data_IF_956402763585
#
_entry.id   IF_956402763585
#
_cell.length_a   1.000
_cell.length_b   1.000
_cell.length_c   1.000
_cell.angle_alpha   90.00
_cell.angle_beta   90.00
_cell.angle_gamma   90.00
#
_symmetry.space_group_name_H-M   'P 1'
#
loop_
_entity.id
_entity.type
_entity.pdbx_description
1 polymer ?
#
# COMPACT_ATOMS: atom_id res chain seq x y z
N UNK A 1 -28.09 -19.04 -21.37
CA UNK A 1 -28.77 -18.53 -20.29
C UNK A 1 -29.41 -18.91 -19.40
N UNK A 2 -29.09 -20.74 -19.64
CA UNK A 2 -29.47 -21.08 -17.96
C UNK A 2 -30.98 -21.61 -17.81
N UNK A 3 -31.85 -21.33 -18.52
CA UNK A 3 -33.13 -21.22 -18.34
C UNK A 3 -33.80 -22.50 -18.36
N UNK A 4 -34.29 -23.03 -17.08
CA UNK A 4 -34.82 -24.24 -16.55
C UNK A 4 -35.69 -25.04 -17.86
N UNK A 5 -35.32 -26.29 -17.48
CA UNK A 5 -36.31 -27.02 -18.26
C UNK A 5 -37.66 -27.21 -18.23
N UNK A 6 -38.29 -26.66 -17.33
CA UNK A 6 -40.01 -26.26 -17.37
C UNK A 6 -40.04 -25.53 -18.11
N UNK A 7 -39.24 -24.15 -18.05
CA UNK A 7 -39.70 -23.40 -19.03
C UNK A 7 -39.35 -23.43 -20.68
N UNK A 8 -38.78 -24.21 -20.59
CA UNK A 8 -38.09 -24.98 -22.45
C UNK A 8 -39.34 -25.69 -22.70
N UNK A 9 -39.65 -26.66 -21.89
CA UNK A 9 -40.83 -27.67 -22.28
C UNK A 9 -42.03 -26.62 -22.85
N UNK A 10 -42.67 -25.45 -22.08
CA UNK A 10 -43.61 -25.03 -22.69
C UNK A 10 -43.57 -24.87 -24.38
N UNK A 11 -42.41 -24.64 -24.88
CA UNK A 11 -42.50 -24.19 -26.58
C UNK A 11 -41.92 -25.58 -27.12
N UNK A 12 -41.63 -26.49 -26.49
CA UNK A 12 -41.38 -27.75 -27.41
C UNK A 12 -42.08 -27.71 -28.67
N UNK A 13 -43.23 -27.51 -28.48
CA UNK A 13 -44.07 -27.81 -29.61
C UNK A 13 -44.00 -26.68 -31.42
N UNK A 14 -43.53 -25.23 -30.46
CA UNK A 14 -43.00 -24.11 -31.16
C UNK A 14 -41.80 -24.92 -32.24
N UNK A 15 -40.26 -25.11 -31.16
CA UNK A 15 -39.41 -25.54 -31.49
C UNK A 15 -38.94 -26.79 -32.65
N UNK A 16 -39.91 -27.98 -32.30
CA UNK A 16 -39.93 -29.01 -33.19
C UNK A 16 -40.41 -28.74 -34.75
N UNK A 17 -41.13 -27.23 -34.62
CA UNK A 17 -41.75 -27.07 -36.27
C UNK A 17 -40.26 -27.02 -37.24
N UNK A 18 -39.54 -26.78 -36.62
CA UNK A 18 -37.78 -26.33 -37.72
C UNK A 18 -38.07 -27.46 -38.41
N UNK A 19 -38.02 -29.16 -37.63
CA UNK A 19 -37.78 -30.14 -38.18
C UNK A 19 -39.23 -31.07 -39.01
N UNK A 20 -40.43 -29.91 -38.80
CA UNK A 20 -41.76 -30.80 -39.49
C UNK A 20 -41.89 -30.45 -40.58
N UNK A 21 -42.78 -31.31 -41.09
CA UNK A 21 -42.98 -30.74 -42.86
C UNK A 21 -44.29 -29.93 -42.56
N UNK A 22 -44.50 -29.15 -43.99
CA UNK A 22 -45.24 -27.88 -43.97
C UNK A 22 -46.69 -28.70 -44.07
N UNK A 23 -47.28 -29.94 -44.18
CA UNK A 23 -48.52 -30.35 -43.71
C UNK A 23 -48.54 -30.92 -42.61
N UNK A 24 -47.82 -31.18 -41.52
CA UNK A 24 -47.77 -31.36 -40.64
C UNK A 24 -48.06 -30.43 -39.27
N UNK A 25 -47.13 -28.96 -39.93
CA UNK A 25 -47.32 -28.07 -39.05
C UNK A 25 -48.73 -27.21 -39.24
N UNK A 26 -49.32 -27.63 -40.43
CA UNK A 26 -50.71 -26.69 -40.99
C UNK A 26 -51.50 -27.74 -40.07
N UNK A 27 -51.70 -29.41 -40.17
CA UNK A 27 -52.62 -30.04 -39.45
C UNK A 27 -52.77 -29.65 -37.74
N UNK A 28 -51.55 -29.68 -36.94
CA UNK A 28 -51.39 -29.32 -36.05
C UNK A 28 -51.69 -28.02 -35.49
N UNK A 29 -52.09 -27.27 -36.64
CA UNK A 29 -52.66 -25.79 -36.66
C UNK A 29 -51.23 -24.76 -35.52
N UNK A 30 -50.03 -25.42 -35.79
CA UNK A 30 -49.02 -24.25 -34.76
C UNK A 30 -48.70 -23.40 -35.40
N UNK A 31 -49.10 -23.09 -36.06
CA UNK A 31 -49.12 -21.42 -36.62
C UNK A 31 -50.49 -20.33 -36.73
N UNK A 32 -51.25 -21.14 -35.40
CA UNK A 32 -52.24 -20.37 -35.29
C UNK A 32 -51.49 -18.99 -34.53
N UNK A 33 -52.31 -18.17 -34.88
CA UNK A 33 -52.00 -16.40 -34.50
C UNK A 33 -51.99 -16.52 -32.80
N UNK A 34 -52.29 -16.92 -32.66
CA UNK A 34 -52.48 -17.02 -31.03
C UNK A 34 -51.08 -17.89 -30.26
N UNK A 35 -50.12 -19.11 -30.92
CA UNK A 35 -48.58 -19.15 -30.70
C UNK A 35 -47.96 -18.50 -32.00
N UNK A 36 -48.15 -17.84 -32.76
CA UNK A 36 -47.48 -16.25 -33.06
C UNK A 36 -47.10 -15.57 -31.92
N UNK A 37 -48.44 -15.09 -31.40
CA UNK A 37 -48.33 -14.19 -30.62
C UNK A 37 -47.49 -14.56 -28.81
N UNK A 38 -47.77 -15.38 -29.00
CA UNK A 38 -47.75 -16.48 -27.41
C UNK A 38 -45.53 -16.40 -27.57
N UNK A 39 -45.36 -16.65 -28.94
CA UNK A 39 -44.19 -16.98 -29.50
C UNK A 39 -43.01 -15.71 -29.40
N UNK A 40 -43.95 -14.37 -29.88
CA UNK A 40 -43.16 -13.32 -30.21
C UNK A 40 -43.07 -12.20 -28.58
N UNK A 41 -44.33 -12.68 -28.17
CA UNK A 41 -43.55 -12.03 -26.45
C UNK A 41 -42.54 -13.15 -25.94
N UNK A 42 -42.28 -14.14 -25.87
CA UNK A 42 -40.88 -15.20 -25.16
C UNK A 42 -39.98 -14.78 -25.86
N UNK A 43 -39.97 -14.36 -27.18
CA UNK A 43 -38.95 -13.92 -27.87
C UNK A 43 -38.34 -12.61 -26.78
N UNK A 44 -39.02 -11.52 -26.74
CA UNK A 44 -38.98 -9.93 -26.67
C UNK A 44 -38.65 -10.45 -24.89
N UNK A 45 -39.45 -11.62 -24.21
CA UNK A 45 -38.36 -11.66 -22.64
C UNK A 45 -36.89 -12.13 -22.69
N UNK A 46 -37.09 -13.42 -23.65
CA UNK A 46 -35.86 -13.81 -24.06
C UNK A 46 -35.26 -12.78 -23.71
N UNK A 47 -34.80 -11.81 -24.94
CA UNK A 47 -33.94 -10.88 -25.81
C UNK A 47 -34.04 -9.93 -24.16
N UNK A 48 -35.06 -9.00 -23.57
CA UNK A 48 -34.65 -8.57 -22.69
C UNK A 48 -34.08 -9.52 -21.21
N UNK A 49 -34.07 -10.70 -20.78
CA UNK A 49 -33.42 -11.50 -20.42
C UNK A 49 -31.87 -11.21 -20.55
N UNK A 50 -31.71 -11.71 -21.87
CA UNK A 50 -30.18 -11.75 -22.48
C UNK A 50 -29.29 -10.49 -22.63
N UNK A 51 -29.90 -9.16 -22.90
CA UNK A 51 -29.63 -7.94 -22.17
C UNK A 51 -29.44 -7.88 -21.01
N UNK A 52 -30.48 -8.02 -19.62
CA UNK A 52 -30.28 -7.93 -18.30
C UNK A 52 -28.67 -8.93 -18.28
N UNK A 53 -28.61 -10.30 -18.54
CA UNK A 53 -27.56 -10.86 -18.05
C UNK A 53 -26.18 -10.42 -18.67
N UNK A 54 -26.37 -9.54 -20.23
CA UNK A 54 -25.13 -9.51 -20.47
C UNK A 54 -24.22 -8.32 -19.80
N UNK A 55 -25.60 -7.11 -19.38
CA UNK A 55 -25.45 -6.30 -18.17
C UNK A 55 -24.43 -6.08 -17.53
N UNK A 56 -24.94 -7.82 -16.62
CA UNK A 56 -24.44 -8.12 -15.40
C UNK A 56 -23.23 -8.46 -15.43
N UNK A 57 -22.77 -9.37 -16.68
CA UNK A 57 -21.31 -9.59 -17.25
C UNK A 57 -20.53 -8.92 -17.69
N UNK A 58 -21.23 -7.81 -18.17
CA UNK A 58 -20.38 -6.68 -18.63
C UNK A 58 -19.91 -5.75 -17.82
N UNK A 59 -20.39 -5.17 -16.53
CA UNK A 59 -20.08 -4.80 -15.36
C UNK A 59 -19.37 -5.79 -14.51
N UNK A 60 -19.00 -6.81 -14.70
CA UNK A 60 -18.33 -7.91 -13.90
C UNK A 60 -16.99 -7.87 -14.40
N UNK A 61 -16.91 -7.78 -15.71
CA UNK A 61 -15.94 -7.25 -16.38
C UNK A 61 -15.02 -6.39 -16.44
N UNK A 62 -15.76 -4.92 -16.01
CA UNK A 62 -15.40 -3.86 -16.02
C UNK A 62 -14.92 -3.62 -14.92
N UNK A 63 -15.20 -4.04 -13.27
CA UNK A 63 -14.96 -3.86 -12.52
C UNK A 63 -13.65 -4.62 -12.30
N UNK A 64 -13.14 -6.17 -12.94
CA UNK A 64 -12.26 -6.57 -13.09
C UNK A 64 -11.48 -6.05 -13.71
N UNK A 65 -11.51 -4.96 -14.82
CA UNK A 65 -10.82 -4.18 -15.89
C UNK A 65 -9.74 -3.07 -14.70
N UNK A 66 -11.13 -2.34 -13.99
CA UNK A 66 -10.66 -1.14 -13.39
C UNK A 66 -9.91 -1.76 -12.07
N UNK A 67 -10.19 -2.61 -11.22
CA UNK A 67 -9.28 -3.59 -10.38
C UNK A 67 -7.58 -3.42 -11.02
N UNK A 68 -7.81 -3.85 -12.14
CA UNK A 68 -6.20 -3.77 -12.76
C UNK A 68 -5.79 -2.95 -13.20
N UNK A 69 -6.39 -1.96 -13.60
CA UNK A 69 -5.70 -0.13 -13.30
C UNK A 69 -5.36 0.11 -12.21
N UNK A 70 -6.17 -0.03 -11.67
CA UNK A 70 -6.20 0.48 -9.96
C UNK A 70 -4.53 0.11 -8.99
N UNK A 71 -4.50 -1.17 -9.84
CA UNK A 71 -3.34 -2.16 -8.81
C UNK A 71 -2.60 -1.03 -9.56
N UNK A 72 -2.50 -0.48 -10.91
CA UNK A 72 -1.05 -0.27 -11.90
C UNK A 72 -0.76 0.67 -11.70
N UNK A 73 -1.76 1.73 -10.79
CA UNK A 73 -1.95 3.28 -10.73
C UNK A 73 -2.08 3.98 -12.14
N UNK A 74 -3.30 3.32 -12.50
CA UNK A 74 -3.85 4.12 -13.48
C UNK A 74 -5.12 4.63 -13.45
N UNK A 75 -5.06 5.93 -14.00
CA UNK A 75 -6.25 6.75 -13.92
C UNK A 75 -7.56 6.02 -15.03
N UNK A 76 -8.63 6.10 -14.63
CA UNK A 76 -10.06 5.45 -15.98
C UNK A 76 -11.38 6.27 -15.80
N UNK A 77 -11.72 6.96 -16.20
CA UNK A 77 -13.10 7.38 -16.16
C UNK A 77 -14.28 6.16 -15.89
N UNK A 78 -14.38 5.95 -15.18
CA UNK A 78 -15.30 4.88 -14.21
C UNK A 78 -16.73 4.81 -14.88
N UNK A 79 -17.47 6.31 -15.02
CA UNK A 79 -18.48 6.54 -14.63
C UNK A 79 -18.67 6.36 -16.24
N UNK A 80 -17.89 7.40 -17.36
CA UNK A 80 -17.91 7.33 -18.93
C UNK A 80 -17.68 5.90 -19.24
N UNK A 81 -17.04 5.16 -18.80
CA UNK A 81 -16.67 3.56 -19.38
C UNK A 81 -17.97 2.60 -19.22
N UNK A 82 -18.73 3.22 -17.74
CA UNK A 82 -20.45 2.29 -17.50
C UNK A 82 -21.21 2.93 -18.15
N UNK A 83 -20.93 3.83 -18.77
CA UNK A 83 -22.21 4.84 -19.29
C UNK A 83 -22.20 4.14 -20.61
N UNK A 84 -20.50 4.09 -21.43
CA UNK A 84 -20.34 3.30 -22.41
C UNK A 84 -20.75 2.49 -23.33
N UNK A 85 -20.74 1.28 -21.73
CA UNK A 85 -21.25 -0.34 -21.40
C UNK A 85 -22.70 -0.50 -21.70
N UNK A 86 -23.42 0.53 -21.18
CA UNK A 86 -24.77 0.82 -21.02
C UNK A 86 -25.71 1.46 -22.74
N UNK A 87 -24.64 2.51 -22.86
CA UNK A 87 -25.20 2.61 -24.12
C UNK A 87 -25.05 1.54 -25.29
N UNK A 88 -24.02 1.23 -25.53
CA UNK A 88 -23.70 -0.23 -26.48
C UNK A 88 -24.84 -1.24 -26.23
N UNK A 89 -25.36 -1.78 -25.03
CA UNK A 89 -26.51 -2.71 -24.71
C UNK A 89 -27.92 -2.48 -25.20
N UNK A 90 -28.27 -1.24 -24.91
CA UNK A 90 -29.64 -0.46 -24.72
C UNK A 90 -29.48 -0.31 -26.05
N UNK A 91 -28.77 0.55 -26.80
CA UNK A 91 -29.09 0.57 -28.59
C UNK A 91 -29.04 -0.99 -29.45
N UNK A 92 -29.34 -1.96 -28.54
CA UNK A 92 -29.07 -3.30 -29.20
C UNK A 92 -28.39 -3.51 -30.53
N UNK A 93 -27.55 -2.83 -30.60
CA UNK A 93 -26.26 -2.16 -32.22
C UNK A 93 -25.11 -3.56 -32.12
N UNK A 94 -24.52 -4.22 -30.86
CA UNK A 94 -24.00 -5.15 -30.85
C UNK A 94 -24.09 -6.45 -30.43
N UNK A 95 -23.44 -7.75 -30.89
CA UNK A 95 -23.91 -8.72 -30.49
C UNK A 95 -23.19 -9.08 -28.95
N UNK A 96 -24.06 -9.31 -27.76
CA UNK A 96 -23.75 -10.28 -26.83
C UNK A 96 -22.41 -10.24 -27.05
N UNK A 97 -21.96 -11.36 -27.88
CA UNK A 97 -20.52 -12.35 -27.58
C UNK A 97 -19.44 -11.81 -28.12
N UNK A 98 -19.83 -10.67 -28.94
CA UNK A 98 -18.75 -9.78 -29.70
C UNK A 98 -18.11 -8.13 -28.40
N UNK A 99 -19.32 -7.91 -27.72
CA UNK A 99 -18.90 -7.41 -26.51
C UNK A 99 -18.56 -7.47 -25.92
N UNK A 100 -18.59 -9.25 -25.30
CA UNK A 100 -18.11 -9.54 -23.89
C UNK A 100 -16.56 -10.03 -24.43
N UNK A 101 -16.20 -10.81 -25.47
CA UNK A 101 -14.88 -10.70 -26.54
C UNK A 101 -13.93 -9.66 -26.60
N UNK A 102 -14.37 -8.41 -26.71
CA UNK A 102 -13.90 -7.20 -26.54
C UNK A 102 -13.63 -6.88 -24.87
N UNK A 103 -14.28 -6.79 -24.29
CA UNK A 103 -14.22 -6.79 -22.66
C UNK A 103 -12.84 -7.80 -22.16
N UNK A 104 -13.29 -8.72 -22.56
CA UNK A 104 -11.76 -10.09 -22.52
C UNK A 104 -10.90 -9.75 -23.05
N UNK A 105 -10.78 -8.77 -23.88
CA UNK A 105 -9.19 -8.42 -24.92
C UNK A 105 -9.06 -7.05 -24.37
N UNK A 106 -10.07 -5.99 -23.65
CA UNK A 106 -9.54 -5.10 -23.00
C UNK A 106 -8.63 -5.53 -21.47
N UNK A 107 -9.45 -6.76 -21.02
CA UNK A 107 -8.47 -7.25 -19.92
C UNK A 107 -7.22 -8.02 -19.79
N UNK A 108 -6.98 -8.68 -21.22
CA UNK A 108 -5.66 -8.93 -21.09
C UNK A 108 -5.13 -7.63 -21.36
N UNK A 109 -5.00 -6.73 -22.36
CA UNK A 109 -4.32 -5.63 -22.37
C UNK A 109 -3.65 -4.63 -21.07
N UNK A 110 -5.25 -5.03 -20.41
CA UNK A 110 -4.70 -4.33 -18.98
C UNK A 110 -3.66 -5.23 -18.22
N UNK A 111 -3.74 -6.33 -18.31
CA UNK A 111 -2.98 -7.22 -17.51
C UNK A 111 -1.65 -6.98 -17.94
N UNK A 112 -1.46 -6.81 -19.29
CA UNK A 112 -0.24 -6.62 -20.07
C UNK A 112 0.32 -5.29 -19.88
N UNK A 113 -0.52 -4.25 -19.57
CA UNK A 113 -0.26 -2.89 -19.27
C UNK A 113 0.42 -2.89 -17.37
N UNK A 114 -0.18 -3.49 -17.06
CA UNK A 114 -0.22 -3.78 -15.44
C UNK A 114 1.28 -4.68 -15.07
N UNK A 115 1.85 -5.61 -15.72
CA UNK A 115 2.62 -6.37 -16.01
C UNK A 115 4.43 -5.42 -16.30
N UNK A 116 3.86 -4.33 -17.27
CA UNK A 116 4.80 -3.58 -18.00
C UNK A 116 5.42 -2.63 -17.01
N UNK A 117 4.28 -2.48 -16.48
CA UNK A 117 4.18 -1.11 -15.35
C UNK A 117 5.33 -1.78 -13.64
N UNK A 118 4.65 -2.62 -13.56
CA UNK A 118 5.39 -3.75 -12.41
C UNK A 118 6.56 -2.89 -11.54
N UNK A 119 7.92 -3.03 -13.02
CA UNK A 119 9.18 -2.96 -11.72
C UNK A 119 9.43 -1.00 -11.82
N UNK A 120 8.84 -0.43 -12.11
CA UNK A 120 8.65 0.67 -11.74
C UNK A 120 7.92 1.31 -10.74
N UNK A 121 6.10 0.39 -10.77
CA UNK A 121 5.55 0.70 -9.31
C UNK A 121 6.40 0.13 -7.93
N UNK A 122 6.92 -1.44 -8.04
CA UNK A 122 7.86 -2.01 -7.14
C UNK A 122 9.15 -1.14 -6.68
N UNK A 123 9.31 -0.16 -7.64
CA UNK A 123 10.30 0.74 -7.33
C UNK A 123 9.79 2.11 -6.48
N UNK A 124 8.83 2.64 -7.26
CA UNK A 124 8.20 3.72 -6.59
C UNK A 124 7.43 2.97 -4.70
N UNK A 125 7.21 2.24 -4.73
CA UNK A 125 7.03 1.56 -3.37
C UNK A 125 8.15 1.88 -2.73
N UNK A 126 9.32 1.17 -3.58
CA UNK A 126 10.44 0.61 -2.48
C UNK A 126 10.70 2.81 -2.50
N UNK A 127 11.13 3.63 -2.90
CA UNK A 127 11.40 5.15 -2.86
C UNK A 127 10.69 5.54 -1.97
N UNK A 128 8.72 5.24 -1.62
CA UNK A 128 7.69 5.86 -0.71
C UNK A 128 8.31 5.33 0.69
N UNK A 129 9.07 3.79 0.88
CA UNK A 129 8.81 2.92 1.96
C UNK A 129 10.24 3.29 2.36
N UNK A 130 11.45 4.09 1.59
CA UNK A 130 12.30 5.10 2.08
C UNK A 130 12.60 5.95 2.69
N UNK A 131 11.70 6.98 1.99
CA UNK A 131 11.32 8.44 2.21
C UNK A 131 10.44 7.84 3.66
N UNK A 132 9.45 7.41 3.95
CA UNK A 132 8.87 7.45 5.74
C UNK A 132 9.99 6.76 6.24
N UNK A 133 10.82 5.74 6.18
CA UNK A 133 11.74 5.71 7.25
C UNK A 133 12.60 7.12 7.13
N UNK A 134 12.95 7.90 6.24
CA UNK A 134 13.62 9.21 6.43
C UNK A 134 12.65 10.04 7.19
N UNK A 135 11.86 10.34 7.62
CA UNK A 135 10.83 10.85 8.15
C UNK A 135 10.90 10.36 9.42
N UNK A 136 10.81 9.26 9.67
CA UNK A 136 10.72 8.75 10.98
C UNK A 136 11.72 9.14 11.58
N UNK A 137 12.93 8.88 11.18
CA UNK A 137 14.52 9.21 11.88
C UNK A 137 14.63 10.91 11.59
N UNK A 138 14.22 11.99 10.63
CA UNK A 138 13.53 13.19 10.86
C UNK A 138 13.37 13.29 12.39
N UNK A 139 12.21 12.80 12.51
CA UNK A 139 11.16 13.05 14.10
C UNK A 139 12.22 12.56 14.96
N UNK A 140 12.72 11.25 14.97
CA UNK A 140 13.54 10.59 16.31
C UNK A 140 14.82 11.68 16.27
N UNK A 141 15.34 12.65 15.51
CA UNK A 141 16.58 13.51 15.54
C UNK A 141 16.20 14.85 16.43
N UNK A 142 14.71 15.17 16.01
CA UNK A 142 14.14 16.24 16.62
C UNK A 142 13.92 15.91 18.36
N UNK A 143 13.50 14.58 18.61
CA UNK A 143 13.28 13.92 19.46
C UNK A 143 14.14 14.76 20.61
N UNK A 144 14.24 15.84 21.91
CA UNK A 144 14.85 16.09 22.99
C UNK A 144 15.17 14.73 24.19
N UNK A 145 14.35 14.10 24.28
CA UNK A 145 14.30 12.65 25.11
C UNK A 145 14.63 11.92 24.50
N UNK A 146 15.24 12.05 23.13
CA UNK A 146 15.75 10.65 22.50
C UNK A 146 16.71 9.55 23.01
N UNK A 147 17.42 10.59 24.42
CA UNK A 147 18.67 9.54 24.98
C UNK A 147 18.20 9.38 26.26
N UNK A 148 17.26 10.01 26.89
CA UNK A 148 16.59 9.61 28.27
C UNK A 148 16.68 7.41 28.28
N UNK A 149 17.08 7.24 29.49
CA UNK A 149 17.42 5.83 29.63
C UNK A 149 15.91 4.80 29.86
N UNK A 150 14.96 5.64 29.32
CA UNK A 150 13.91 5.07 28.93
C UNK A 150 14.50 3.29 28.29
N UNK A 151 12.81 2.09 28.32
CA UNK A 151 13.40 0.77 28.36
C UNK A 151 12.87 0.90 26.50
N UNK A 152 13.67 0.94 25.55
CA UNK A 152 13.67 0.72 24.37
C UNK A 152 14.90 1.37 23.54
N UNK A 153 15.32 2.77 24.26
CA UNK A 153 16.02 3.35 23.15
C UNK A 153 17.47 3.45 22.51
N UNK A 154 17.95 1.65 23.10
CA UNK A 154 19.21 0.90 22.20
C UNK A 154 18.18 0.49 21.05
N UNK A 155 16.58 -0.11 21.03
CA UNK A 155 16.31 -0.70 19.92
C UNK A 155 15.71 0.69 18.60
N UNK A 156 15.31 1.78 19.29
CA UNK A 156 15.25 3.01 18.34
C UNK A 156 16.68 3.46 17.96
N UNK A 157 17.66 3.46 18.55
CA UNK A 157 18.96 3.63 18.24
C UNK A 157 19.45 2.58 17.60
N UNK A 158 19.39 1.75 17.48
CA UNK A 158 19.26 0.34 16.06
C UNK A 158 18.80 0.56 14.91
N UNK A 159 16.69 1.55 15.26
CA UNK A 159 16.54 1.85 14.30
C UNK A 159 17.16 2.70 13.29
N UNK A 160 17.72 3.76 13.88
CA UNK A 160 17.61 5.02 13.70
C UNK A 160 19.08 4.42 12.56
N UNK A 161 20.24 3.68 13.30
CA UNK A 161 21.00 3.26 12.34
C UNK A 161 20.77 2.72 10.80
N UNK A 162 19.76 2.02 11.48
CA UNK A 162 19.59 1.12 9.82
C UNK A 162 18.65 2.46 9.04
N UNK A 163 17.66 3.22 9.40
CA UNK A 163 17.56 4.12 8.85
C UNK A 163 18.18 5.43 8.02
N UNK A 164 19.36 5.49 8.80
CA UNK A 164 20.33 6.41 8.24
C UNK A 164 21.08 5.58 6.43
N UNK A 165 21.05 4.06 6.92
CA UNK A 165 21.76 3.50 6.00
C UNK A 165 20.93 3.78 4.28
N UNK A 166 19.32 3.25 4.65
CA UNK A 166 18.52 3.30 3.82
C UNK A 166 18.09 4.85 3.36
N UNK A 167 17.98 5.53 4.11
CA UNK A 167 18.04 7.02 3.28
C UNK A 167 19.40 7.39 2.91
N UNK A 168 20.32 7.35 3.11
CA UNK A 168 21.37 7.41 1.75
C UNK A 168 21.93 6.54 0.86
N UNK A 169 20.79 5.85 0.69
CA UNK A 169 20.30 5.06 -0.91
C UNK A 169 19.51 6.24 -1.38
N UNK A 170 18.38 6.66 -0.91
CA UNK A 170 17.52 7.42 -1.31
C UNK A 170 17.74 8.03 -3.04
N UNK A 171 19.14 8.89 -2.59
CA UNK A 171 19.59 9.45 -4.64
C UNK A 171 19.69 8.33 -5.61
N UNK A 172 20.28 7.28 -5.34
CA UNK A 172 20.27 6.31 -6.26
C UNK A 172 19.27 5.54 -6.47
N UNK A 173 18.33 5.57 -5.36
CA UNK A 173 16.51 4.98 -5.68
C UNK A 173 16.11 5.80 -6.31
N UNK A 174 16.06 6.89 -6.67
CA UNK A 174 15.26 7.95 -7.20
C UNK A 174 16.41 8.59 -8.63
N UNK A 175 17.58 8.34 -8.90
CA UNK A 175 18.02 8.34 -10.07
C UNK A 175 18.04 6.89 -10.99
N UNK A 176 17.90 5.89 -10.37
CA UNK A 176 17.62 4.48 -11.04
C UNK A 176 15.89 4.44 -11.23
N UNK A 177 14.93 4.79 -10.56
CA UNK A 177 13.66 5.17 -10.74
C UNK A 177 13.19 5.77 -12.11
N UNK A 178 14.22 7.09 -12.07
CA UNK A 178 13.80 8.01 -13.14
C UNK A 178 14.84 7.64 -14.47
N UNK A 179 16.00 7.04 -14.67
CA UNK A 179 16.53 6.06 -15.55
C UNK A 179 15.35 5.28 -16.01
N UNK A 180 14.96 4.42 -15.05
CA UNK A 180 13.79 3.61 -15.59
C UNK A 180 12.38 4.25 -16.36
N UNK A 181 12.14 5.11 -15.89
CA UNK A 181 10.87 5.50 -16.06
C UNK A 181 11.17 6.37 -17.50
N UNK A 182 12.04 7.08 -17.68
CA UNK A 182 12.37 7.71 -18.85
C UNK A 182 12.89 6.12 -20.06
N UNK A 183 13.32 5.13 -20.02
CA UNK A 183 13.44 4.28 -20.87
C UNK A 183 12.23 3.73 -21.65
N UNK A 184 10.93 3.38 -20.43
CA UNK A 184 9.76 3.01 -20.43
C UNK A 184 8.93 4.04 -21.31
N UNK A 185 9.24 5.45 -21.17
CA UNK A 185 8.58 6.48 -21.92
C UNK A 185 9.16 6.25 -23.00
N UNK A 186 10.39 6.46 -23.62
CA UNK A 186 10.86 6.56 -24.86
C UNK A 186 10.55 5.21 -25.62
N UNK A 187 10.25 4.19 -25.15
CA UNK A 187 10.26 3.28 -25.92
C UNK A 187 8.78 2.96 -26.32
N UNK A 188 8.16 3.66 -25.47
CA UNK A 188 6.24 3.23 -25.89
C UNK A 188 5.36 5.11 -26.28
N UNK A 189 6.41 6.07 -26.24
CA UNK A 189 5.94 7.26 -26.55
C UNK A 189 4.92 7.43 -25.95
N UNK A 190 4.81 7.68 -24.43
CA UNK A 190 4.02 8.07 -23.35
C UNK A 190 3.95 8.39 -22.43
N UNK A 191 3.95 9.25 -21.68
CA UNK A 191 4.52 9.17 -20.06
C UNK A 191 3.71 8.71 -19.64
N UNK A 192 4.62 8.37 -18.40
CA UNK A 192 4.40 7.48 -17.25
C UNK A 192 3.97 8.51 -16.37
N UNK A 193 2.55 8.36 -16.07
CA UNK A 193 1.33 9.01 -15.02
C UNK A 193 1.46 7.81 -13.93
N UNK A 194 1.26 7.96 -13.02
CA UNK A 194 1.12 7.34 -11.44
C UNK A 194 -0.23 8.23 -10.69
N UNK A 195 -1.71 7.43 -10.42
CA UNK A 195 -2.57 8.52 -9.97
C UNK A 195 -2.58 9.44 -10.70
N UNK A 196 -2.81 9.55 -12.11
CA UNK A 196 -2.88 10.96 -13.17
C UNK A 196 -1.84 11.74 -12.98
N UNK A 197 -0.79 11.87 -12.38
CA UNK A 197 0.18 12.47 -11.96
C UNK A 197 1.93 12.26 -12.81
N UNK A 198 2.36 12.92 -13.75
CA UNK A 198 3.86 12.22 -13.95
C UNK A 198 5.06 12.42 -13.40
N UNK A 199 5.29 10.77 -13.20
CA UNK A 199 6.15 10.44 -12.24
C UNK A 199 7.11 10.69 -12.36
N UNK A 200 7.72 11.45 -13.11
CA UNK A 200 9.19 12.27 -13.93
C UNK A 200 8.96 13.22 -12.46
N UNK A 201 7.60 14.43 -12.97
CA UNK A 201 7.63 15.74 -12.38
C UNK A 201 7.51 15.62 -10.98
N UNK A 202 6.69 14.44 -10.64
CA UNK A 202 7.35 14.52 -8.65
C UNK A 202 8.44 13.88 -8.26
N UNK A 203 9.64 13.16 -9.39
CA UNK A 203 10.96 12.85 -8.39
C UNK A 203 11.64 14.24 -8.77
N UNK A 204 11.55 15.07 -9.81
CA UNK A 204 12.12 16.43 -10.12
C UNK A 204 11.93 16.86 -8.86
N UNK A 205 10.74 17.01 -8.50
CA UNK A 205 9.84 18.14 -7.10
C UNK A 205 10.56 17.71 -5.72
N UNK A 206 10.79 16.29 -5.81
CA UNK A 206 11.17 15.61 -4.68
C UNK A 206 12.90 15.97 -5.19
N UNK A 207 13.52 15.84 -5.63
CA UNK A 207 15.03 16.10 -5.89
C UNK A 207 15.22 17.64 -5.40
N UNK A 208 14.68 18.58 -5.81
CA UNK A 208 14.78 20.07 -5.56
C UNK A 208 14.13 20.36 -3.87
N UNK A 209 13.16 19.38 -3.09
CA UNK A 209 12.44 19.86 -2.06
C UNK A 209 13.81 19.13 -1.31
N UNK A 210 14.46 18.05 -1.27
CA UNK A 210 15.16 17.70 -0.40
C UNK A 210 16.13 18.35 -0.94
N UNK A 211 17.09 18.67 -1.69
CA UNK A 211 18.51 19.69 -2.21
C UNK A 211 18.19 20.91 -0.99
N UNK A 212 17.11 21.76 -0.74
CA UNK A 212 16.12 22.54 -0.36
C UNK A 212 16.13 22.54 0.93
N UNK A 213 15.79 21.35 1.63
CA UNK A 213 16.15 20.56 2.78
C UNK A 213 17.45 20.80 2.98
N UNK A 214 18.45 20.32 2.67
CA UNK A 214 19.85 19.82 3.05
C UNK A 214 20.51 21.70 3.08
N UNK A 215 20.03 22.25 2.09
CA UNK A 215 20.65 23.84 2.22
C UNK A 215 20.65 24.47 3.32
N UNK A 216 19.03 23.90 3.46
CA UNK A 216 18.45 25.27 4.82
C UNK A 216 19.09 24.67 6.06
N UNK A 217 19.05 23.12 6.11
CA UNK A 217 20.00 22.30 7.44
C UNK A 217 21.82 22.97 7.80
N UNK A 218 21.73 23.17 6.41
CA UNK A 218 22.85 23.54 6.21
C UNK A 218 23.77 25.44 6.77
N UNK A 219 22.51 26.32 6.55
CA UNK A 219 22.41 27.30 6.88
C UNK A 219 22.38 27.56 8.05
N UNK A 220 20.85 26.80 8.94
CA UNK A 220 21.33 26.56 10.27
C UNK A 220 22.05 26.11 10.96
N UNK A 221 23.50 25.63 10.52
CA UNK A 221 24.58 24.68 11.33
C UNK A 221 25.52 25.82 11.40
N UNK A 222 25.22 26.41 10.13
CA UNK A 222 26.30 27.97 9.84
C UNK A 222 26.04 28.48 10.44
N UNK A 223 24.80 29.42 10.64
CA UNK A 223 24.23 30.12 11.55
C UNK A 223 24.70 30.17 13.13
N UNK A 224 24.27 28.55 13.42
CA UNK A 224 25.14 28.32 14.94
C UNK A 224 26.08 28.02 15.41
N UNK A 225 27.39 28.26 14.65
CA UNK A 225 28.97 28.37 14.57
C UNK A 225 29.37 30.08 14.67
N UNK A 226 28.64 30.73 13.88
CA UNK A 226 28.58 32.12 14.02
C UNK A 226 28.47 32.99 15.92
N UNK A 227 27.33 32.14 15.73
CA UNK A 227 26.61 32.79 17.28
C UNK A 227 27.32 31.99 18.17
N UNK A 228 27.97 30.91 18.01
CA UNK A 228 28.84 30.45 19.17
C UNK A 228 30.13 31.13 19.05
N UNK A 229 30.80 31.94 18.14
CA UNK A 229 32.08 32.48 17.59
C UNK A 229 32.11 34.16 18.04
N UNK A 230 30.56 34.45 18.11
CA UNK A 230 30.62 35.82 18.80
C UNK A 230 30.00 36.38 19.72
N UNK A 231 29.60 35.03 20.49
CA UNK A 231 29.81 34.77 21.96
C UNK A 231 30.89 34.18 23.12
N UNK A 232 32.25 33.96 22.01
CA UNK A 232 33.72 33.94 22.64
C UNK A 232 34.35 34.81 22.16
N UNK A 233 34.11 36.18 21.75
CA UNK A 233 34.95 37.98 22.51
C UNK A 233 35.40 37.80 24.17
N UNK A 234 36.11 37.92 24.66
CA UNK A 234 36.90 38.19 25.72
C UNK A 234 36.30 39.28 26.55
N UNK A 235 35.63 39.37 27.65
CA UNK A 235 35.20 40.27 28.59
C UNK A 235 36.42 41.30 28.63
N UNK A 236 36.28 42.48 27.97
CA UNK A 236 37.44 43.39 28.21
C UNK A 236 37.72 43.86 29.83
N UNK A 237 39.56 43.59 29.95
CA UNK A 237 40.12 43.26 31.15
C UNK A 237 39.58 44.88 31.71
N UNK A 238 38.89 44.74 32.57
CA UNK A 238 38.58 45.59 33.56
C UNK A 238 38.60 45.39 35.32
N UNK A 239 39.76 44.98 36.03
CA UNK A 239 40.87 45.91 36.36
C UNK A 239 40.12 46.11 37.96
N UNK A 240 40.67 44.89 38.94
CA UNK A 240 40.55 45.68 40.07
C UNK A 240 41.30 44.22 40.86
N UNK A 241 42.63 44.45 40.99
CA UNK A 241 43.19 43.61 42.49
C UNK A 241 43.55 44.29 43.55
N UNK A 242 44.28 44.47 44.40
CA UNK A 242 44.42 42.83 45.07
C UNK A 242 44.22 42.66 46.57
N UNK A 243 44.14 41.49 47.08
CA UNK A 243 44.90 41.03 48.52
C UNK A 243 44.28 39.99 49.15
N UNK A 244 45.05 39.20 49.54
CA UNK A 244 45.64 38.56 50.76
C UNK A 244 46.58 37.65 50.49
N UNK A 245 47.80 37.61 52.04
CA UNK A 245 48.74 37.37 51.81
C UNK A 245 49.23 36.26 53.10
N UNK A 246 49.90 35.14 52.42
CA UNK A 246 51.56 34.82 52.97
C UNK A 246 50.48 33.70 53.34
N UNK A 247 51.26 32.32 53.48
CA UNK A 247 52.02 31.50 54.35
C UNK A 247 53.18 31.13 53.18
N UNK A 248 54.52 31.27 53.81
CA UNK A 248 55.67 30.61 53.62
C UNK A 248 56.64 29.78 55.08
N UNK A 249 56.37 28.61 55.09
CA UNK A 249 57.30 27.82 55.74
C UNK A 249 58.33 26.87 54.96
N UNK A 250 59.50 26.80 55.82
CA UNK A 250 60.95 26.58 55.03
C UNK A 250 61.81 25.31 55.51
N UNK A 251 62.27 24.76 54.86
CA UNK A 251 63.65 23.86 55.19
C UNK A 251 63.67 22.60 55.96
N UNK A 252 63.87 21.50 55.35
CA UNK A 252 64.76 20.81 55.78
C UNK A 252 64.57 19.72 54.44
N UNK A 253 66.15 19.15 54.03
CA UNK A 253 67.40 19.61 53.86
C UNK A 253 68.02 17.99 53.37
N UNK A 254 68.72 18.13 52.18
CA UNK A 254 70.12 16.65 52.06
C UNK A 254 69.69 16.32 51.14
N UNK A 255 70.35 15.36 49.91
CA UNK A 255 70.21 14.12 49.14
C UNK A 255 71.92 13.80 48.97
N UNK A 256 72.59 13.40 48.49
CA UNK A 256 72.20 12.73 47.05
C UNK A 256 72.55 11.24 46.16
N UNK A 257 72.65 10.85 45.04
CA UNK A 257 73.19 10.25 44.28
C UNK A 257 73.47 8.95 44.46
N UNK A 258 73.41 7.81 43.38
CA UNK A 258 73.91 7.77 42.33
C UNK A 258 73.48 6.67 41.27
N UNK A 259 73.31 7.35 39.71
CA UNK A 259 73.86 6.13 38.47
C UNK A 259 73.27 4.69 38.42
N UNK A 260 73.47 4.47 36.81
CA UNK A 260 73.19 3.72 36.06
C UNK A 260 72.05 2.45 35.44
N UNK A 261 71.97 2.51 34.60
CA UNK A 261 72.19 2.56 32.89
C UNK A 261 71.53 1.18 32.17
N UNK A 262 71.41 1.57 31.07
CA UNK A 262 71.70 0.03 30.30
C UNK A 262 70.16 -1.02 29.91
N UNK A 263 69.44 -1.40 28.70
CA UNK A 263 69.39 -1.73 27.93
C UNK A 263 68.41 -3.08 28.90
N UNK A 264 67.25 -3.29 27.20
CA UNK A 264 66.63 -4.88 27.77
C UNK A 264 65.43 -5.24 27.22
N UNK A 265 65.68 -5.12 25.24
CA UNK A 265 64.52 -5.07 24.72
C UNK A 265 64.30 -6.91 24.96
N UNK A 266 63.54 -7.52 24.94
CA UNK A 266 63.27 -9.36 24.42
C UNK A 266 61.98 -9.65 25.16
N UNK A 267 60.95 -10.16 24.34
CA UNK A 267 59.90 -10.87 24.29
C UNK A 267 59.75 -11.68 25.90
N UNK A 268 58.68 -12.27 25.93
CA UNK A 268 58.05 -13.19 26.06
C UNK A 268 56.12 -13.49 26.45
N UNK A 269 56.02 -14.01 25.25
CA UNK A 269 54.61 -14.43 25.08
C UNK A 269 54.39 -15.92 26.09
N UNK A 270 53.10 -16.19 26.63
CA UNK A 270 52.52 -17.29 27.23
C UNK A 270 51.21 -17.44 27.12
N UNK A 271 50.53 -18.58 26.19
CA UNK A 271 49.17 -19.08 26.45
C UNK A 271 49.14 -20.06 26.74
N UNK A 272 47.98 -20.09 27.76
CA UNK A 272 47.94 -22.21 27.90
C UNK A 272 46.13 -22.14 27.87
N UNK A 273 45.44 -23.23 26.88
CA UNK A 273 44.36 -23.66 26.65
C UNK A 273 43.93 -25.13 27.65
N UNK A 274 42.86 -25.49 27.47
CA UNK A 274 42.22 -26.79 27.51
C UNK A 274 41.49 -27.20 29.09
N UNK A 275 40.84 -27.81 29.30
CA UNK A 275 39.55 -28.41 28.73
C UNK A 275 38.93 -28.81 29.99
N UNK A 276 37.28 -29.31 30.08
CA UNK A 276 36.06 -30.43 28.73
C UNK A 276 34.94 -29.91 29.63
N UNK A 277 33.92 -30.51 28.93
CA UNK A 277 32.73 -30.47 28.30
C UNK A 277 31.49 -30.21 29.56
N UNK A 278 30.60 -29.70 29.29
CA UNK A 278 29.41 -30.77 28.18
C UNK A 278 28.37 -31.05 28.87
N UNK A 279 27.16 -31.10 28.53
CA UNK A 279 26.18 -31.57 29.09
C UNK A 279 24.22 -30.79 28.58
N UNK A 280 23.78 -31.21 28.36
CA UNK A 280 22.21 -31.25 27.97
C UNK A 280 21.07 -31.07 28.26
N UNK A 281 20.26 -30.38 27.88
CA UNK A 281 18.50 -30.71 27.51
C UNK A 281 17.91 -29.65 26.68
N UNK A 282 17.31 -29.97 25.50
CA UNK A 282 15.50 -30.43 26.07
C UNK A 282 14.54 -30.01 26.00
N UNK A 283 13.25 -29.81 25.60
CA UNK A 283 11.88 -29.51 25.94
C UNK A 283 12.01 -28.16 25.08
N UNK A 284 10.93 -27.45 25.02
CA UNK A 284 9.77 -28.25 24.35
C UNK A 284 8.99 -27.42 23.31
N UNK A 285 7.80 -28.04 22.20
CA UNK A 285 7.07 -27.77 21.56
C UNK A 285 5.75 -26.13 21.60
N UNK A 286 5.97 -25.68 20.56
CA UNK A 286 4.70 -25.12 20.33
C UNK A 286 4.67 -24.41 18.86
N UNK A 287 3.21 -25.12 17.72
CA UNK A 287 3.17 -24.54 16.74
C UNK A 287 1.81 -23.69 17.12
N UNK A 288 1.39 -22.86 16.09
CA UNK A 288 -0.12 -22.63 15.81
C UNK A 288 0.01 -21.10 14.81
N UNK A 289 0.14 -21.24 13.45
CA UNK A 289 -1.37 -20.92 12.87
C UNK A 289 -1.36 -18.71 13.34
N UNK A 290 -1.11 -18.17 11.96
CA UNK A 290 -2.02 -17.00 10.93
C UNK A 290 -3.20 -16.57 11.50
N UNK A 291 -3.26 -15.26 11.03
CA UNK A 291 -4.21 -14.15 10.78
C UNK A 291 -4.82 -13.11 12.03
N UNK A 292 -5.14 -11.93 11.30
CA UNK A 292 -4.88 -10.42 12.45
C UNK A 292 -6.42 -10.52 13.08
N UNK A 293 -5.69 -9.33 13.92
CA UNK A 293 -6.51 -8.41 14.89
C UNK A 293 -6.54 -7.05 13.97
N UNK A 294 -8.38 -6.74 13.96
CA UNK A 294 -8.68 -5.42 13.29
C UNK A 294 -8.41 -4.13 14.90
N UNK A 295 -8.59 -2.96 14.50
CA UNK A 295 -9.33 -2.18 15.87
C UNK A 295 -10.54 -2.22 16.22
N UNK A 296 -10.77 -2.46 17.27
CA UNK A 296 -12.69 -1.84 17.35
C UNK A 296 -13.18 -0.72 17.77
N UNK A 297 -14.00 0.08 16.67
CA UNK A 297 -14.99 0.83 17.15
C UNK A 297 -15.30 0.98 18.47
N UNK A 298 -14.90 2.49 19.58
CA UNK A 298 -16.20 2.55 20.44
C UNK A 298 -16.80 3.77 20.40
N UNK A 299 -18.00 3.87 20.26
CA UNK A 299 -19.25 4.07 20.26
C UNK A 299 -20.30 3.90 21.39
N UNK A 300 -20.02 4.14 22.60
CA UNK A 300 -21.47 3.71 23.26
C UNK A 300 -22.64 4.68 23.60
N UNK A 301 -23.72 3.62 23.54
CA UNK A 301 -25.21 4.39 23.25
C UNK A 301 -26.05 3.67 24.96
N UNK A 302 -26.25 3.65 25.74
CA UNK A 302 -27.23 3.22 26.71
C UNK A 302 -28.49 2.69 26.41
N UNK A 303 -28.65 2.04 26.48
CA UNK A 303 -29.95 0.89 26.90
C UNK A 303 -31.08 1.29 27.32
N UNK A 304 -32.45 1.75 27.03
CA UNK A 304 -33.21 0.93 27.81
C UNK A 304 -34.55 0.79 26.83
N UNK A 305 -35.95 0.43 27.15
CA UNK A 305 -36.43 -1.40 27.66
C UNK A 305 -37.79 -1.69 27.16
N UNK A 306 -37.56 -2.72 26.96
CA UNK A 306 -38.76 -3.19 25.72
C UNK A 306 -39.40 -4.94 26.74
N UNK A 307 -40.85 -4.33 27.31
CA UNK A 307 -41.78 -5.16 27.70
C UNK A 307 -43.18 -4.87 27.64
N UNK A 308 -43.84 -5.15 26.66
CA UNK A 308 -45.29 -6.40 26.93
C UNK A 308 -45.60 -7.10 25.59
N UNK A 309 -45.95 -8.52 26.19
CA UNK A 309 -47.18 -8.98 26.12
C UNK A 309 -47.94 -9.17 24.62
N UNK A 310 -48.32 -10.74 24.34
CA UNK A 310 -49.50 -10.88 23.32
C UNK A 310 -50.84 -11.25 24.20
N UNK A 311 -51.76 -11.19 23.40
CA UNK A 311 -52.99 -11.83 23.40
C UNK A 311 -53.51 -12.20 22.30
N UNK A 312 -54.66 -13.19 22.38
CA UNK A 312 -55.05 -13.72 21.35
C UNK A 312 -56.76 -13.87 21.64
N UNK A 313 -57.67 -13.92 20.80
CA UNK A 313 -58.93 -15.26 20.65
C UNK A 313 -60.39 -14.13 20.64
N UNK A 314 -61.24 -14.35 19.88
CA UNK A 314 -62.49 -14.24 19.73
C UNK A 314 -63.71 -13.63 20.60
N UNK A 315 -65.02 -13.41 19.95
CA UNK A 315 -65.78 -13.94 18.85
C UNK A 315 -66.23 -13.24 17.88
N UNK A 316 -67.81 -14.27 17.41
CA UNK A 316 -68.16 -13.73 16.00
C UNK A 316 -69.77 -13.46 16.80
N UNK A 317 -71.01 -12.24 16.66
CA UNK A 317 -71.96 -13.01 16.65
C UNK A 317 -72.82 -12.32 14.96
N UNK A 318 -73.96 -13.84 14.26
CA UNK A 318 -75.02 -13.82 13.51
C UNK A 318 -75.51 -12.67 13.27
N UNK A 319 -75.88 -12.72 11.75
CA UNK A 319 -76.92 -12.40 11.00
C UNK A 319 -78.16 -11.19 11.57
N UNK A 320 -79.53 -11.00 10.23
CA UNK A 320 -80.13 -11.71 9.54
C UNK A 320 -79.90 -12.20 8.49
#
# INVERSE_FOLDING_TARGET
>A
MDTPEEERSLFDHVTCNISASVVEVIISGALALQVIEQTEVEVDRLDQLKASRMKEIAFKKQAELEEIFAHAHVEIDTEAAQAKILELIDSGNIEPADLLADMDNQIVKAKEEALSRKEILDKVEKWMSTCEEESWLEDYNRDENKYNASRGAHLNLKRAEKARILVNKIPAIVDTLMAKTHTWEQDRGITFAYDGVPLLAMLDEYVMLRHDREVEKKRLRDQKKFQEQSSKEPEPVLGSTPSITRQLSTKKVVGPRANGSTNGTTSRRLSLNAHQNGSRSINRDRKRDSMPAAPVNHVAMSKEDAVSHISTVEPVPSTP
#
